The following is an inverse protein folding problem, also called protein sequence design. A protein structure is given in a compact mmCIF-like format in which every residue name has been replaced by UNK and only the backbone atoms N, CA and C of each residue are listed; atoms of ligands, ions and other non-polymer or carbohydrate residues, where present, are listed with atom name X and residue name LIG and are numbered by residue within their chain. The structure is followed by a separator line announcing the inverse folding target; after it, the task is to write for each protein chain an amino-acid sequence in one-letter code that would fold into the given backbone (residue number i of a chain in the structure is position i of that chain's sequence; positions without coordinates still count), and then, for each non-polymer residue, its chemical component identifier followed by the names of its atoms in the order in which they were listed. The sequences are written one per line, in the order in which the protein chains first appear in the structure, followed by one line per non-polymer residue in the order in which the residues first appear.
data_IF_221083483609
#
_entry.id   IF_221083483609
#
_cell.length_a   1.000
_cell.length_b   1.000
_cell.length_c   1.000
_cell.angle_alpha   90.00
_cell.angle_beta   90.00
_cell.angle_gamma   90.00
#
_symmetry.space_group_name_H-M   'P 1'
#
loop_
_entity.id
_entity.type
_entity.pdbx_description
1 polymer ?
#
# COMPACT_ATOMS: atom_id res chain seq x y z
N UNK A 1 -45.92 -11.19 36.78
CA UNK A 1 -44.21 -11.21 35.81
C UNK A 1 -44.90 -10.85 34.71
N UNK A 2 -44.63 -9.54 34.56
CA UNK A 2 -45.02 -8.85 32.62
C UNK A 2 -43.56 -9.28 32.01
N UNK A 3 -44.28 -9.47 30.80
CA UNK A 3 -43.76 -9.94 29.63
C UNK A 3 -42.91 -8.69 29.13
N UNK A 4 -41.30 -9.03 28.51
CA UNK A 4 -40.25 -8.16 28.04
C UNK A 4 -41.11 -7.97 26.34
N UNK A 5 -41.22 -6.61 26.17
CA UNK A 5 -41.39 -5.83 24.94
C UNK A 5 -39.83 -5.59 24.74
N UNK A 6 -39.15 -6.02 23.97
CA UNK A 6 -38.20 -5.83 23.33
C UNK A 6 -37.40 -6.65 22.30
N UNK A 7 -37.62 -6.79 21.09
CA UNK A 7 -36.84 -7.96 19.97
C UNK A 7 -37.10 -6.86 18.87
N UNK A 8 -35.66 -6.13 18.32
CA UNK A 8 -35.83 -5.85 17.02
C UNK A 8 -36.19 -7.04 16.02
N UNK A 9 -36.92 -6.36 14.31
CA UNK A 9 -36.95 -6.83 13.67
C UNK A 9 -35.86 -7.34 12.86
N UNK A 10 -36.14 -8.82 12.41
CA UNK A 10 -35.26 -9.78 11.66
C UNK A 10 -35.23 -8.98 9.90
N UNK A 11 -34.23 -8.49 9.69
CA UNK A 11 -33.91 -8.03 8.24
C UNK A 11 -34.09 -9.29 7.54
N UNK A 12 -34.59 -9.72 6.67
CA UNK A 12 -34.25 -10.77 5.66
C UNK A 12 -33.28 -10.25 4.96
N UNK A 13 -32.00 -11.34 4.36
CA UNK A 13 -31.33 -10.72 3.31
C UNK A 13 -31.77 -11.09 1.93
N UNK A 14 -31.88 -9.78 1.14
CA UNK A 14 -32.32 -10.10 0.07
C UNK A 14 -30.76 -10.36 -1.42
N UNK A 15 -30.61 -11.27 -1.59
CA UNK A 15 -30.16 -11.81 -2.77
C UNK A 15 -29.71 -10.74 -3.80
N UNK A 16 -28.76 -9.95 -4.03
CA UNK A 16 -28.36 -9.43 -4.81
C UNK A 16 -27.34 -10.11 -6.24
N UNK A 17 -28.21 -10.40 -7.31
CA UNK A 17 -27.60 -11.24 -8.49
C UNK A 17 -26.87 -10.22 -9.32
N UNK A 18 -25.35 -10.46 -9.09
CA UNK A 18 -24.54 -9.93 -10.02
C UNK A 18 -25.34 -9.98 -11.59
N UNK A 19 -25.03 -8.44 -12.42
CA UNK A 19 -25.28 -8.93 -13.77
C UNK A 19 -23.92 -8.93 -14.33
N UNK A 20 -23.36 -10.18 -15.52
CA UNK A 20 -22.34 -10.42 -16.60
C UNK A 20 -22.44 -9.58 -17.07
N UNK A 21 -21.47 -8.87 -17.49
CA UNK A 21 -21.36 -7.91 -18.64
C UNK A 21 -20.22 -8.98 -19.90
N UNK A 22 -20.78 -9.17 -20.51
CA UNK A 22 -19.95 -10.06 -21.58
C UNK A 22 -19.73 -8.80 -22.23
N UNK A 23 -18.29 -8.69 -22.62
CA UNK A 23 -18.14 -7.63 -23.97
C UNK A 23 -17.32 -8.70 -25.08
N UNK A 24 -17.65 -8.44 -26.39
CA UNK A 24 -17.22 -9.46 -26.97
C UNK A 24 -15.64 -8.93 -27.81
N UNK A 25 -14.79 -10.25 -27.48
CA UNK A 25 -13.45 -10.12 -28.50
C UNK A 25 -14.05 -10.32 -30.12
N UNK A 26 -13.91 -9.13 -30.46
CA UNK A 26 -13.79 -9.23 -32.13
C UNK A 26 -12.15 -9.80 -32.91
N UNK A 27 -12.17 -11.05 -32.82
CA UNK A 27 -10.93 -11.58 -34.25
C UNK A 27 -10.82 -11.14 -34.93
N UNK A 28 -10.05 -9.92 -36.07
CA UNK A 28 -9.76 -10.25 -37.24
C UNK A 28 -8.91 -10.78 -37.69
N UNK A 29 -8.86 -11.52 -38.29
CA UNK A 29 -7.58 -12.99 -39.01
C UNK A 29 -7.30 -11.44 -40.25
N UNK A 30 -6.29 -11.41 -40.71
CA UNK A 30 -5.82 -11.27 -41.72
C UNK A 30 -4.62 -12.06 -42.19
N UNK A 31 -4.09 -13.00 -42.55
CA UNK A 31 -2.65 -13.39 -43.28
C UNK A 31 -2.95 -12.72 -44.38
N UNK A 32 -1.73 -12.38 -45.04
CA UNK A 32 -1.11 -12.90 -46.86
C UNK A 32 0.53 -12.71 -45.99
N UNK A 33 0.99 -13.48 -47.09
CA UNK A 33 2.35 -13.99 -46.86
C UNK A 33 3.62 -12.99 -47.69
N UNK A 34 4.62 -13.20 -47.39
CA UNK A 34 5.96 -12.86 -47.57
C UNK A 34 6.48 -11.86 -48.87
N UNK A 35 7.56 -11.40 -48.20
CA UNK A 35 8.98 -11.88 -49.49
C UNK A 35 10.37 -11.62 -48.77
N UNK A 36 11.34 -12.58 -49.37
CA UNK A 36 12.83 -12.09 -48.10
C UNK A 36 13.64 -11.53 -49.26
N UNK A 37 14.75 -10.70 -48.11
CA UNK A 37 15.98 -10.34 -48.81
C UNK A 37 16.79 -9.99 -47.90
N UNK A 38 17.31 -10.80 -47.76
CA UNK A 38 18.94 -10.55 -47.08
C UNK A 38 19.76 -9.58 -48.06
N UNK A 39 20.60 -8.68 -47.80
CA UNK A 39 22.15 -9.27 -47.28
C UNK A 39 22.99 -8.46 -46.37
N UNK A 40 24.02 -9.15 -46.38
CA UNK A 40 25.34 -8.73 -46.21
C UNK A 40 25.41 -8.55 -44.82
N UNK A 41 26.41 -9.55 -44.24
CA UNK A 41 27.41 -9.12 -42.96
C UNK A 41 28.25 -7.89 -43.29
N UNK A 42 28.54 -7.65 -42.12
CA UNK A 42 30.12 -6.70 -41.93
C UNK A 42 30.48 -6.84 -40.55
N UNK A 43 31.20 -8.01 -40.05
CA UNK A 43 31.81 -8.26 -38.39
C UNK A 43 32.26 -6.31 -38.18
N UNK A 44 31.71 -6.33 -36.96
CA UNK A 44 32.37 -5.47 -35.96
C UNK A 44 32.47 -6.19 -34.43
N UNK A 45 34.19 -6.51 -34.26
CA UNK A 45 34.19 -6.99 -33.42
C UNK A 45 33.54 -6.13 -32.00
N UNK A 46 32.46 -6.99 -31.17
CA UNK A 46 32.40 -6.61 -30.02
C UNK A 46 32.94 -7.18 -28.70
N UNK A 47 33.16 -6.31 -27.82
CA UNK A 47 33.64 -7.34 -26.93
C UNK A 47 32.47 -8.19 -25.80
N UNK A 48 33.12 -9.01 -25.18
CA UNK A 48 31.96 -9.77 -24.37
C UNK A 48 32.16 -8.31 -22.98
N UNK A 49 30.70 -7.93 -22.87
CA UNK A 49 30.64 -7.32 -21.79
C UNK A 49 29.60 -8.35 -21.26
N UNK A 50 30.61 -8.68 -19.59
CA UNK A 50 29.77 -9.69 -19.09
C UNK A 50 28.54 -9.27 -18.65
N UNK A 51 27.69 -10.13 -19.07
CA UNK A 51 26.04 -10.07 -18.53
C UNK A 51 26.23 -10.43 -16.86
N UNK A 52 26.19 -9.31 -16.33
CA UNK A 52 25.53 -9.74 -15.15
C UNK A 52 24.16 -9.74 -15.11
N UNK A 53 23.95 -11.12 -14.46
CA UNK A 53 22.73 -11.30 -14.45
C UNK A 53 22.17 -10.76 -13.02
N UNK A 54 21.07 -9.82 -13.48
CA UNK A 54 20.19 -9.04 -12.24
C UNK A 54 18.84 -9.56 -12.62
N UNK A 55 18.74 -10.80 -12.37
CA UNK A 55 17.36 -11.11 -12.00
C UNK A 55 16.61 -10.22 -10.57
N UNK A 56 16.34 -9.34 -10.55
CA UNK A 56 15.68 -8.41 -9.61
C UNK A 56 14.53 -8.00 -10.39
N UNK A 57 13.68 -9.16 -10.67
CA UNK A 57 11.93 -8.87 -10.76
C UNK A 57 11.31 -7.54 -10.00
N UNK A 58 10.64 -7.05 -11.16
CA UNK A 58 9.56 -6.12 -10.60
C UNK A 58 9.18 -6.84 -9.01
N UNK A 59 9.03 -6.76 -7.97
CA UNK A 59 8.11 -7.15 -6.95
C UNK A 59 6.63 -6.57 -7.09
N UNK A 60 6.04 -7.42 -8.43
CA UNK A 60 4.65 -7.61 -8.73
C UNK A 60 3.78 -7.42 -7.96
N UNK A 61 2.73 -6.79 -7.59
CA UNK A 61 1.78 -6.95 -6.59
C UNK A 61 2.25 -7.80 -4.99
N UNK A 62 2.62 -6.83 -4.36
CA UNK A 62 2.74 -7.44 -2.63
C UNK A 62 1.62 -7.79 -2.41
N UNK A 63 2.18 -9.42 -2.10
CA UNK A 63 0.80 -10.33 -1.82
C UNK A 63 0.73 -10.49 -0.16
N UNK A 64 0.17 -9.85 0.28
CA UNK A 64 -0.20 -9.88 1.90
C UNK A 64 -0.75 -11.30 2.05
N UNK A 65 0.33 -11.72 2.95
CA UNK A 65 -0.19 -13.52 3.60
C UNK A 65 -0.49 -13.25 5.16
N UNK A 66 -1.80 -13.71 5.31
CA UNK A 66 -2.30 -14.11 6.76
C UNK A 66 -1.09 -14.65 8.01
N UNK A 67 -1.09 -14.62 9.03
CA UNK A 67 -0.22 -14.85 10.21
C UNK A 67 -1.16 -16.43 10.18
N UNK A 68 -2.39 -17.31 10.26
CA UNK A 68 -2.64 -17.69 11.04
C UNK A 68 -2.47 -18.63 9.35
N UNK A 69 -3.13 -19.81 9.30
CA UNK A 69 -3.48 -21.10 8.09
C UNK A 69 -5.53 -20.76 7.94
N UNK A 70 -5.66 -20.56 6.63
CA UNK A 70 -6.85 -20.69 6.27
C UNK A 70 -7.87 -21.99 7.00
N UNK A 71 -8.56 -21.48 7.65
CA UNK A 71 -9.55 -22.63 8.76
C UNK A 71 -10.86 -23.48 7.89
N UNK A 72 -10.72 -24.67 7.65
CA UNK A 72 -11.92 -25.60 7.49
C UNK A 72 -12.94 -24.99 8.10
N UNK A 73 -13.10 -24.91 9.29
CA UNK A 73 -13.90 -24.98 9.99
C UNK A 73 -13.92 -23.49 11.29
N UNK A 74 -15.01 -22.87 11.56
CA UNK A 74 -15.35 -21.77 12.29
C UNK A 74 -15.27 -22.22 14.04
N UNK A 75 -14.68 -23.65 14.07
CA UNK A 75 -14.26 -24.02 15.53
C UNK A 75 -13.20 -24.42 15.92
N UNK A 76 -12.18 -24.58 14.51
CA UNK A 76 -10.79 -24.93 14.69
C UNK A 76 -9.62 -24.33 15.19
N UNK A 77 -8.68 -24.45 16.02
CA UNK A 77 -7.91 -23.48 16.11
C UNK A 77 -6.97 -22.74 15.13
N UNK A 78 -6.52 -21.72 15.45
CA UNK A 78 -5.85 -20.57 14.88
C UNK A 78 -4.43 -21.17 15.07
N UNK A 79 -4.04 -21.60 14.15
CA UNK A 79 -2.68 -22.28 13.40
C UNK A 79 -1.62 -21.43 12.97
N UNK A 80 -0.42 -21.12 13.18
CA UNK A 80 0.41 -20.34 12.08
C UNK A 80 0.74 -20.85 10.73
N UNK A 81 0.27 -19.94 9.80
CA UNK A 81 1.03 -20.22 8.60
C UNK A 81 2.47 -21.01 8.33
N UNK A 82 3.36 -20.41 8.79
CA UNK A 82 4.81 -21.23 8.99
C UNK A 82 5.25 -20.73 10.08
N UNK A 83 7.06 -21.56 10.48
CA UNK A 83 7.18 -20.90 11.92
C UNK A 83 7.93 -19.60 11.40
N UNK A 84 8.15 -19.00 9.90
CA UNK A 84 8.34 -17.92 10.30
C UNK A 84 7.44 -16.61 9.95
N UNK A 85 6.07 -17.09 9.90
CA UNK A 85 5.23 -16.66 10.37
C UNK A 85 4.90 -16.04 11.72
N UNK A 86 5.51 -17.50 12.70
CA UNK A 86 5.09 -17.07 14.03
C UNK A 86 5.82 -16.31 14.49
N UNK A 87 7.52 -16.06 13.86
CA UNK A 87 8.44 -15.28 14.46
C UNK A 87 8.25 -14.38 14.00
N UNK A 88 7.74 -14.03 13.31
CA UNK A 88 7.70 -12.58 12.66
C UNK A 88 5.94 -11.67 13.28
N UNK A 89 5.11 -12.70 13.98
CA UNK A 89 4.08 -12.59 14.66
C UNK A 89 4.41 -12.39 16.35
N UNK A 90 5.22 -13.08 16.56
CA UNK A 90 6.08 -12.44 18.04
C UNK A 90 7.03 -11.57 17.83
N UNK A 91 7.92 -11.27 16.83
CA UNK A 91 8.48 -9.80 16.42
C UNK A 91 7.27 -8.96 16.59
N UNK A 92 6.35 -8.56 16.16
CA UNK A 92 5.54 -7.73 15.74
C UNK A 92 4.93 -7.45 17.52
N UNK A 93 4.35 -8.60 17.83
CA UNK A 93 3.65 -8.55 19.47
C UNK A 93 4.90 -7.52 20.56
N UNK A 94 5.67 -8.07 20.42
CA UNK A 94 7.03 -7.49 20.96
C UNK A 94 7.18 -5.95 21.06
N UNK A 95 7.09 -5.53 19.66
CA UNK A 95 7.49 -4.51 19.47
C UNK A 95 6.66 -3.24 19.24
N UNK A 96 5.74 -3.85 18.94
CA UNK A 96 4.28 -2.83 19.14
C UNK A 96 4.19 -2.19 20.63
N UNK A 97 4.34 -1.52 21.24
CA UNK A 97 4.18 -0.64 22.40
C UNK A 97 2.40 -1.43 23.04
N UNK A 98 2.52 -1.82 24.33
CA UNK A 98 1.08 -1.42 24.94
C UNK A 98 0.72 -2.72 24.66
N UNK A 99 0.58 -3.73 23.83
CA UNK A 99 0.11 -4.95 23.31
C UNK A 99 -0.19 -6.02 24.16
N UNK A 100 -1.78 -5.94 24.29
CA UNK A 100 -2.69 -6.76 25.10
C UNK A 100 -2.72 -8.20 24.53
N UNK A 101 -2.69 -8.95 25.58
CA UNK A 101 -3.01 -10.43 25.22
C UNK A 101 -4.09 -11.05 23.72
N UNK A 102 -5.42 -9.52 23.96
CA UNK A 102 -6.51 -9.61 23.40
C UNK A 102 -5.74 -8.74 21.57
N UNK A 103 -4.80 -7.98 21.38
CA UNK A 103 -4.36 -7.64 20.50
C UNK A 103 -3.17 -8.66 20.17
N UNK A 104 -2.84 -9.34 20.38
CA UNK A 104 -1.95 -10.26 20.40
C UNK A 104 -2.75 -11.63 19.57
N UNK A 105 -3.64 -12.12 19.98
CA UNK A 105 -4.78 -12.63 19.49
C UNK A 105 -5.52 -11.92 18.04
N UNK A 106 -6.11 -10.78 18.20
CA UNK A 106 -6.76 -10.49 16.89
C UNK A 106 -5.80 -10.29 15.95
N UNK A 107 -4.45 -9.79 16.05
CA UNK A 107 -3.02 -9.79 14.78
C UNK A 107 -2.87 -11.32 14.25
N UNK A 108 -3.13 -12.12 15.25
CA UNK A 108 -2.76 -13.63 14.59
C UNK A 108 -4.07 -14.37 13.88
N UNK A 109 -5.00 -13.64 14.09
CA UNK A 109 -6.68 -13.71 13.44
C UNK A 109 -7.23 -13.17 12.48
N UNK A 110 -6.66 -12.08 12.41
CA UNK A 110 -7.07 -11.28 11.36
C UNK A 110 -5.96 -10.09 10.96
N UNK A 111 -4.89 -10.34 11.11
CA UNK A 111 -3.87 -9.38 10.53
C UNK A 111 -3.02 -10.02 9.85
N UNK A 112 -2.72 -9.51 8.20
CA UNK A 112 -1.71 -10.06 7.45
C UNK A 112 -0.60 -9.09 7.54
N UNK A 113 0.50 -9.35 6.61
CA UNK A 113 2.14 -8.91 6.04
C UNK A 113 2.22 -9.49 5.09
N UNK A 114 3.62 -8.34 4.26
CA UNK A 114 3.60 -8.28 3.17
C UNK A 114 5.24 -7.97 3.23
N UNK A 115 6.09 -8.78 2.63
CA UNK A 115 7.92 -8.51 2.36
C UNK A 115 7.89 -7.23 1.76
N UNK A 116 8.34 -6.33 2.40
CA UNK A 116 8.63 -4.93 1.72
C UNK A 116 10.47 -4.82 0.74
N UNK A 117 11.34 -5.87 1.61
CA UNK A 117 12.45 -6.05 1.21
C UNK A 117 13.85 -6.16 2.56
N UNK A 118 14.72 -6.85 2.38
CA UNK A 118 15.39 -7.13 3.57
C UNK A 118 15.57 -7.17 4.70
N UNK A 119 14.53 -8.29 5.09
CA UNK A 119 14.11 -9.03 6.41
C UNK A 119 12.49 -7.56 6.97
N UNK A 120 12.62 -6.41 5.96
CA UNK A 120 10.94 -5.54 6.54
C UNK A 120 10.29 -6.06 6.01
N UNK A 121 8.92 -6.07 6.51
CA UNK A 121 7.67 -6.62 6.44
C UNK A 121 6.53 -5.11 6.52
N UNK A 122 5.99 -4.93 6.01
CA UNK A 122 4.15 -4.24 6.04
C UNK A 122 3.72 -5.19 6.60
N UNK A 123 2.82 -4.55 7.69
CA UNK A 123 2.10 -5.54 9.06
C UNK A 123 0.48 -4.88 9.07
N UNK A 124 -0.54 -5.65 7.90
CA UNK A 124 -1.37 -4.71 8.80
C UNK A 124 -2.41 -5.09 9.94
N UNK A 125 -3.31 -4.59 10.73
CA UNK A 125 -4.36 -5.26 11.50
C UNK A 125 -5.52 -4.15 11.81
N UNK A 126 -4.87 -3.52 12.91
CA UNK A 126 -5.69 -2.18 13.09
C UNK A 126 -4.95 -0.45 12.50
N UNK A 127 -3.64 -0.91 12.65
CA UNK A 127 -2.37 0.33 11.95
C UNK A 127 -1.79 -0.57 10.51
N UNK A 128 -1.67 0.12 9.78
CA UNK A 128 0.05 -0.22 8.61
C UNK A 128 0.73 0.15 9.60
N UNK A 129 1.38 -0.53 10.01
CA UNK A 129 2.96 -0.29 10.30
C UNK A 129 4.58 -1.08 9.16
N UNK A 130 5.36 -0.85 9.23
CA UNK A 130 6.92 -1.14 8.70
C UNK A 130 7.49 -1.94 10.02
N UNK A 131 7.78 -2.68 9.95
CA UNK A 131 8.73 -3.73 11.38
C UNK A 131 10.17 -4.47 10.30
N UNK A 132 11.38 -4.49 10.73
CA UNK A 132 12.10 -4.91 10.30
C UNK A 132 12.78 -5.95 11.32
N UNK A 133 12.85 -7.72 11.27
CA UNK A 133 13.66 -8.45 12.18
C UNK A 133 14.21 -7.76 12.89
N UNK A 134 14.49 -8.06 14.11
CA UNK A 134 15.73 -7.27 14.82
C UNK A 134 16.09 -5.65 15.30
N UNK A 135 14.98 -5.41 14.70
CA UNK A 135 14.53 -3.91 15.08
C UNK A 135 14.06 -4.04 16.56
N UNK A 136 14.23 -2.64 17.23
CA UNK A 136 13.64 -2.52 18.51
C UNK A 136 12.02 -1.74 18.26
N UNK A 137 11.42 -1.78 17.73
CA UNK A 137 10.63 -0.65 16.96
C UNK A 137 9.72 -1.11 15.54
N UNK A 138 8.26 -1.08 15.96
CA UNK A 138 8.19 -1.06 14.36
C UNK A 138 7.60 0.64 14.37
N UNK A 139 7.66 0.96 13.07
CA UNK A 139 6.96 2.25 12.41
C UNK A 139 5.39 2.52 12.02
N UNK A 140 4.44 2.48 13.04
CA UNK A 140 3.55 3.14 12.38
C UNK A 140 2.81 3.88 11.08
N UNK A 141 2.32 4.14 9.95
CA UNK A 141 2.45 4.90 8.92
C UNK A 141 0.86 5.13 9.07
N UNK A 142 -0.12 4.56 10.10
CA UNK A 142 -1.36 5.38 9.98
C UNK A 142 -1.78 4.91 11.12
N UNK A 143 -3.19 6.07 11.36
CA UNK A 143 -3.73 5.91 12.73
C UNK A 143 -4.38 4.50 13.06
N UNK A 144 -4.41 3.77 14.41
CA UNK A 144 -5.21 3.12 14.16
C UNK A 144 -6.94 2.73 14.07
N UNK A 145 -7.30 1.59 13.58
CA UNK A 145 -8.60 1.13 12.44
C UNK A 145 -8.39 2.08 11.17
N UNK A 146 -7.17 1.82 10.60
CA UNK A 146 -7.69 1.83 8.94
C UNK A 146 -8.28 1.10 8.06
N UNK A 147 -8.86 1.40 7.57
CA UNK A 147 -9.76 0.28 6.46
C UNK A 147 -9.38 -0.26 6.09
N UNK A 148 -7.99 -1.33 5.51
CA UNK A 148 -8.02 -2.41 5.04
C UNK A 148 -7.02 -1.70 3.58
N UNK A 149 -7.52 -0.50 3.05
CA UNK A 149 -6.58 0.19 1.60
C UNK A 149 -5.14 0.57 2.05
N UNK A 150 -4.47 -0.66 1.90
CA UNK A 150 -2.80 -0.67 1.80
C UNK A 150 -2.52 -0.85 0.45
N UNK A 151 -1.87 -0.73 -0.30
CA UNK A 151 -1.28 -1.11 -1.24
C UNK A 151 0.43 -0.53 -1.60
N UNK A 152 1.33 -1.45 -1.73
CA UNK A 152 2.50 -0.73 -2.10
C UNK A 152 2.33 -0.79 -4.22
N UNK A 153 2.43 0.81 -4.19
CA UNK A 153 2.60 0.61 -5.27
C UNK A 153 3.59 0.63 -6.36
N UNK A 154 4.86 0.65 -5.51
CA UNK A 154 6.14 0.35 -6.17
C UNK A 154 7.20 0.13 -5.09
N UNK A 155 7.95 -1.13 -5.81
CA UNK A 155 8.87 -0.64 -5.08
C UNK A 155 10.29 -1.59 -5.25
N UNK A 156 11.44 -1.50 -4.95
CA UNK A 156 12.87 -2.10 -5.43
C UNK A 156 14.25 -2.20 -4.30
N UNK A 157 14.27 -3.67 -4.60
CA UNK A 157 15.54 -4.04 -3.94
C UNK A 157 16.46 -3.68 -4.67
N UNK A 158 17.75 -3.45 -4.03
CA UNK A 158 19.32 -3.57 -5.07
C UNK A 158 20.47 -3.97 -4.59
N UNK A 159 21.10 -4.27 -5.46
CA UNK A 159 22.37 -5.38 -4.85
C UNK A 159 22.70 -5.19 -3.80
N UNK A 160 23.22 -4.29 -2.77
CA UNK A 160 23.66 -3.53 -2.28
C UNK A 160 23.24 -4.00 -0.88
N UNK A 161 21.72 -4.95 -0.97
CA UNK A 161 20.35 -4.76 0.25
C UNK A 161 19.65 -4.11 0.73
N UNK A 162 20.03 -2.33 -0.20
CA UNK A 162 19.19 -1.48 -0.01
C UNK A 162 17.87 -1.97 -0.20
N UNK A 163 16.63 -1.25 -0.01
CA UNK A 163 15.70 -1.10 -0.73
C UNK A 163 14.67 0.20 -0.68
N UNK A 164 13.58 0.60 -1.35
CA UNK A 164 13.01 1.34 -1.17
C UNK A 164 11.71 0.69 -1.68
N UNK A 165 10.35 1.48 -1.70
CA UNK A 165 8.85 1.45 -1.65
C UNK A 165 8.36 3.05 -1.26
N UNK A 166 6.60 2.73 -2.79
CA UNK A 166 6.23 3.97 -2.27
C UNK A 166 4.67 2.79 -2.10
N UNK A 167 4.16 3.06 -0.98
CA UNK A 167 3.08 2.30 -0.06
C UNK A 167 2.04 3.81 0.23
N UNK A 168 0.75 3.80 -0.94
CA UNK A 168 -0.64 4.18 -0.64
C UNK A 168 -1.09 3.67 0.65
N UNK A 169 -1.49 4.30 1.69
CA UNK A 169 -2.63 4.13 2.86
C UNK A 169 -4.03 4.51 3.02
N UNK A 170 -4.97 4.30 3.56
CA UNK A 170 -5.75 4.44 3.78
C UNK A 170 -5.97 4.34 5.06
N UNK A 171 -7.34 5.36 5.33
CA UNK A 171 -7.91 5.53 6.85
C UNK A 171 -9.27 5.99 6.73
N UNK A 172 -9.93 5.46 7.71
CA UNK A 172 -11.05 5.91 7.89
C UNK A 172 -11.14 6.40 9.44
N UNK A 173 -11.33 7.83 9.78
CA UNK A 173 -11.37 8.32 11.29
C UNK A 173 -12.63 8.84 11.40
N UNK A 174 -13.33 9.06 12.24
CA UNK A 174 -14.52 9.72 12.65
C UNK A 174 -15.31 10.40 11.29
N UNK A 175 -15.46 9.55 10.31
CA UNK A 175 -16.46 9.89 8.91
C UNK A 175 -15.60 10.69 7.69
N UNK A 176 -14.11 10.45 8.24
CA UNK A 176 -13.03 11.39 7.17
C UNK A 176 -12.82 10.13 6.42
N UNK A 177 -12.24 9.83 4.90
CA UNK A 177 -11.88 8.97 4.62
C UNK A 177 -10.09 10.00 4.01
N UNK A 178 -9.24 9.44 4.84
CA UNK A 178 -8.03 9.68 4.19
C UNK A 178 -7.00 9.03 3.39
N UNK A 179 -6.40 9.64 2.48
CA UNK A 179 -5.53 8.86 1.38
C UNK A 179 -4.02 9.41 1.45
N UNK A 180 -2.92 8.82 1.99
CA UNK A 180 -1.59 9.09 1.81
C UNK A 180 -0.64 8.26 1.09
N UNK A 181 0.59 8.71 0.81
CA UNK A 181 1.30 8.23 0.08
C UNK A 181 2.28 8.50 0.65
N UNK A 182 3.33 7.38 1.10
CA UNK A 182 4.45 7.15 1.74
C UNK A 182 5.50 6.98 0.82
N UNK A 183 6.77 7.70 1.07
CA UNK A 183 8.00 6.75 0.59
C UNK A 183 9.00 6.00 1.94
N UNK A 184 9.05 4.53 1.18
CA UNK A 184 9.90 3.58 2.72
C UNK A 184 11.11 3.53 2.02
N UNK A 185 12.07 3.86 3.09
CA UNK A 185 13.69 3.37 2.60
C UNK A 185 14.01 2.47 3.55
N UNK A 186 14.67 1.34 3.12
CA UNK A 186 14.78 0.16 4.00
C UNK A 186 16.70 -0.04 3.57
N UNK A 187 17.72 -0.38 4.80
CA UNK A 187 19.23 -0.69 4.30
C UNK A 187 19.71 -1.53 5.52
N UNK A 188 20.77 -2.67 5.62
CA UNK A 188 21.26 -3.10 6.51
C UNK A 188 22.33 -2.55 6.99
N UNK A 189 22.02 -2.26 8.30
CA UNK A 189 23.18 -1.23 9.20
C UNK A 189 23.75 -2.02 10.57
N UNK A 190 24.89 -2.28 10.35
CA UNK A 190 25.53 -3.73 11.38
C UNK A 190 25.33 -4.53 11.54
N UNK A 191 25.00 -5.15 10.53
CA UNK A 191 24.00 -6.69 10.46
C UNK A 191 22.47 -6.62 10.46
N UNK A 192 22.20 -5.19 11.35
CA UNK A 192 19.99 -5.35 11.36
C UNK A 192 19.79 -4.64 10.01
N UNK A 193 18.32 -4.95 9.71
CA UNK A 193 17.74 -4.20 8.67
C UNK A 193 16.69 -2.89 9.60
N UNK A 194 16.83 -1.97 8.86
CA UNK A 194 16.49 -0.46 9.20
C UNK A 194 15.17 0.18 8.25
N UNK A 195 14.23 0.37 8.65
CA UNK A 195 13.37 0.70 7.85
C UNK A 195 12.79 2.63 8.17
N UNK A 196 13.15 3.80 7.31
CA UNK A 196 12.50 4.66 7.56
C UNK A 196 10.86 5.26 7.03
N UNK A 197 10.58 6.21 6.70
CA UNK A 197 9.43 6.46 5.72
C UNK A 197 9.13 7.81 5.89
N UNK A 198 8.96 8.57 4.57
CA UNK A 198 8.81 9.75 4.18
C UNK A 198 6.92 9.81 3.64
N UNK A 199 6.43 10.77 4.36
CA UNK A 199 5.07 11.58 3.49
C UNK A 199 5.30 12.11 2.39
N UNK A 200 4.64 11.63 1.03
CA UNK A 200 5.07 12.24 -0.11
C UNK A 200 3.69 13.15 -0.12
N UNK A 201 2.33 12.74 -0.16
CA UNK A 201 1.22 13.39 -0.66
C UNK A 201 -0.13 12.59 0.76
N UNK A 202 -0.92 13.58 0.62
CA UNK A 202 -2.05 13.25 1.90
C UNK A 202 -3.12 14.49 1.48
N UNK A 203 -4.22 13.20 1.74
CA UNK A 203 -5.73 13.53 1.28
C UNK A 203 -6.60 13.48 2.31
N UNK A 204 -7.02 14.38 3.08
CA UNK A 204 -8.90 13.99 3.69
C UNK A 204 -10.04 14.71 2.84
N UNK A 205 -10.99 13.67 3.23
CA UNK A 205 -12.48 13.52 2.13
C UNK A 205 -13.83 13.13 3.12
N UNK A 206 -14.52 13.98 3.27
CA UNK A 206 -15.37 13.66 3.94
C UNK A 206 -16.63 12.50 2.90
N UNK A 207 -16.81 11.65 3.74
CA UNK A 207 -17.92 10.56 2.87
C UNK A 207 -18.88 10.69 2.49
N UNK A 208 -19.22 11.88 2.65
CA UNK A 208 -20.60 12.95 1.97
C UNK A 208 -20.01 13.41 0.50
N UNK A 209 -21.05 12.82 -0.62
CA UNK A 209 -21.17 13.24 -1.47
C UNK A 209 -21.31 14.88 -2.27
N UNK A 210 -21.69 15.34 -0.83
CA UNK A 210 -22.51 16.68 -1.33
C UNK A 210 -21.88 17.27 -0.27
N UNK A 211 -21.36 17.00 0.99
CA UNK A 211 -19.72 17.81 1.71
C UNK A 211 -18.51 18.80 0.82
N UNK A 212 -18.95 20.33 0.69
CA UNK A 212 -18.05 20.90 0.17
C UNK A 212 -16.37 20.61 1.11
N UNK A 213 -15.60 20.75 0.66
CA UNK A 213 -14.00 20.50 1.12
C UNK A 213 -13.20 21.21 2.60
N UNK A 214 -14.50 21.96 2.99
CA UNK A 214 -14.42 22.81 4.51
C UNK A 214 -15.88 22.62 5.25
N UNK A 215 -16.77 21.45 4.86
CA UNK A 215 -17.91 21.79 5.32
C UNK A 215 -18.30 20.56 6.71
N UNK A 216 -17.69 21.56 7.64
CA UNK A 216 -18.64 21.71 9.07
C UNK A 216 -18.91 23.01 9.33
N UNK A 217 -20.32 23.16 9.47
CA UNK A 217 -20.91 24.10 9.20
C UNK A 217 -20.95 25.26 10.45
N UNK A 218 -19.87 25.20 11.14
CA UNK A 218 -18.95 26.18 11.87
C UNK A 218 -18.23 27.18 11.03
N UNK A 219 -18.78 28.52 10.37
CA UNK A 219 -18.43 29.77 10.17
C UNK A 219 -16.89 29.60 11.09
N UNK A 220 -15.73 29.54 10.04
CA UNK A 220 -14.39 29.95 10.69
C UNK A 220 -13.71 28.98 11.32
N UNK A 221 -13.66 27.72 11.45
CA UNK A 221 -12.61 26.57 11.53
C UNK A 221 -11.47 27.00 10.89
N UNK A 222 -10.35 27.10 11.24
CA UNK A 222 -9.28 27.54 10.49
C UNK A 222 -8.35 25.97 9.91
N UNK A 223 -8.30 25.96 8.71
CA UNK A 223 -8.02 24.98 7.99
C UNK A 223 -7.41 25.01 6.59
N UNK A 224 -6.54 24.33 5.47
CA UNK A 224 -6.31 23.71 4.82
C UNK A 224 -7.11 22.01 4.67
N UNK A 225 -7.63 22.04 3.65
CA UNK A 225 -8.13 20.74 3.17
C UNK A 225 -7.34 20.61 1.97
N UNK A 226 -7.14 19.41 1.61
CA UNK A 226 -6.23 18.68 0.70
C UNK A 226 -6.87 17.02 -0.16
N UNK A 227 -7.39 17.50 -1.55
CA UNK A 227 -8.09 15.89 -2.08
C UNK A 227 -6.31 16.28 -3.19
N UNK A 228 -6.07 14.52 -3.33
CA UNK A 228 -5.26 14.12 -4.50
C UNK A 228 -6.18 13.87 -5.69
N UNK A 229 -6.01 14.37 -6.41
CA UNK A 229 -7.57 14.40 -7.66
C UNK A 229 -6.67 13.06 -8.61
N UNK A 230 -5.41 13.39 -8.74
CA UNK A 230 -4.29 12.01 -9.54
C UNK A 230 -2.92 11.49 -8.72
N UNK A 231 -2.63 10.42 -9.28
CA UNK A 231 -1.27 9.79 -8.72
C UNK A 231 -0.67 9.55 -10.41
N UNK A 232 0.31 9.82 -10.60
CA UNK A 232 1.31 9.12 -11.80
C UNK A 232 2.73 8.34 -11.05
N UNK A 233 2.84 7.49 -10.89
CA UNK A 233 4.56 6.68 -10.55
C UNK A 233 4.98 5.96 -11.15
N UNK A 234 5.81 6.39 -12.24
CA UNK A 234 7.05 5.81 -13.13
C UNK A 234 7.70 5.23 -12.23
N UNK A 235 8.20 3.91 -12.87
CA UNK A 235 9.11 3.27 -12.26
C UNK A 235 10.49 3.71 -13.21
N UNK A 236 11.40 3.89 -11.96
CA UNK A 236 12.69 3.90 -13.13
C UNK A 236 13.86 3.16 -12.84
N UNK A 237 15.35 2.77 -12.96
CA UNK A 237 16.46 1.78 -12.91
C UNK A 237 16.51 1.56 -11.47
N UNK A 238 17.01 2.98 -10.60
CA UNK A 238 17.55 3.22 -9.53
C UNK A 238 16.42 3.89 -8.47
N UNK A 239 15.42 4.38 -9.38
CA UNK A 239 14.66 5.69 -8.89
C UNK A 239 13.40 5.56 -9.88
N UNK A 240 12.44 5.87 -8.49
CA UNK A 240 10.87 6.34 -9.29
C UNK A 240 10.88 7.74 -9.42
N UNK A 241 9.76 8.20 -10.27
CA UNK A 241 9.24 9.30 -9.98
C UNK A 241 7.64 9.26 -9.62
N UNK A 242 7.43 10.18 -9.06
CA UNK A 242 6.21 10.33 -8.06
C UNK A 242 5.69 11.54 -8.30
N UNK A 243 4.67 11.80 -9.28
CA UNK A 243 3.62 13.01 -9.64
C UNK A 243 2.06 12.88 -8.52
N UNK A 244 2.22 14.39 -8.08
CA UNK A 244 0.44 14.02 -7.38
C UNK A 244 0.19 15.74 -8.08
N UNK A 245 -1.31 15.35 -8.59
CA UNK A 245 -1.96 16.99 -8.53
C UNK A 245 -2.78 16.69 -7.26
N UNK A 246 -2.58 17.85 -6.79
CA UNK A 246 -3.60 17.92 -5.39
C UNK A 246 -4.17 19.26 -5.84
N UNK A 247 -5.76 19.30 -5.13
CA UNK A 247 -6.43 20.49 -4.87
C UNK A 247 -6.39 20.33 -3.51
N UNK A 248 -5.96 21.83 -3.68
CA UNK A 248 -5.84 22.23 -1.69
C UNK A 248 -7.28 23.55 -1.57
N UNK A 249 -7.69 23.40 -0.57
CA UNK A 249 -8.66 24.50 -0.25
C UNK A 249 -8.07 25.29 0.82
N UNK A 250 -8.59 26.69 1.08
CA UNK A 250 -8.24 27.15 2.00
C UNK A 250 -9.34 27.92 2.59
N UNK A 251 -10.01 26.55 4.22
CA UNK A 251 -11.33 26.75 4.40
C UNK A 251 -11.82 28.12 5.30
N UNK A 252 -10.84 29.46 4.92
CA UNK A 252 -11.41 30.48 5.62
C UNK A 252 -11.52 30.97 4.34
N UNK A 253 -11.13 31.06 3.20
CA UNK A 253 -11.22 32.05 2.01
C UNK A 253 -12.14 31.12 1.12
N UNK A 254 -12.42 30.01 1.33
CA UNK A 254 -13.48 28.88 0.55
C UNK A 254 -11.85 29.03 -1.48
N UNK A 255 -10.87 29.70 -1.27
CA UNK A 255 -10.33 29.26 -2.53
C UNK A 255 -9.90 28.20 -2.95
N UNK A 256 -9.50 27.54 -4.10
CA UNK A 256 -8.95 26.31 -4.21
C UNK A 256 -7.91 26.19 -4.93
N UNK A 257 -6.66 26.27 -4.95
CA UNK A 257 -5.57 26.47 -5.66
C UNK A 257 -5.43 24.73 -6.38
N UNK A 258 -4.19 24.47 -7.46
CA UNK A 258 -4.53 22.91 -7.97
C UNK A 258 -3.11 22.84 -7.98
N UNK A 259 -2.70 22.18 -7.02
CA UNK A 259 -0.74 22.43 -7.23
C UNK A 259 -0.25 21.10 -7.63
N UNK A 260 1.18 20.79 -8.49
CA UNK A 260 1.50 19.61 -9.02
C UNK A 260 2.60 19.69 -8.08
N UNK A 261 2.55 18.43 -6.90
CA UNK A 261 3.71 17.60 -6.71
C UNK A 261 4.76 17.08 -7.27
N UNK A 262 5.55 16.66 -7.65
CA UNK A 262 6.50 15.74 -8.45
C UNK A 262 7.80 15.32 -7.20
N UNK A 263 8.10 14.21 -7.42
CA UNK A 263 9.32 13.34 -6.24
C UNK A 263 9.91 12.82 -6.83
N UNK A 264 11.42 12.47 -6.65
CA UNK A 264 12.01 11.61 -6.94
C UNK A 264 12.54 10.79 -6.01
N UNK A 265 11.98 9.31 -5.95
CA UNK A 265 12.23 8.24 -4.81
C UNK A 265 13.86 7.48 -4.89
N UNK A 266 14.38 7.05 -3.96
CA UNK A 266 15.55 6.36 -4.33
C UNK A 266 16.23 5.69 -3.11
N UNK A 267 17.43 4.47 -2.88
CA UNK A 267 17.63 4.23 -1.87
C UNK A 267 18.59 5.21 -0.83
N UNK A 268 18.38 6.63 -1.36
CA UNK A 268 19.11 7.70 -0.58
C UNK A 268 17.93 8.56 -0.09
N UNK A 269 17.02 8.16 -0.81
CA UNK A 269 15.76 9.66 0.01
C UNK A 269 15.14 10.14 -1.02
N UNK A 270 14.01 10.80 -0.50
CA UNK A 270 13.27 11.31 -1.30
C UNK A 270 13.82 13.10 -1.59
N UNK A 271 14.04 13.24 -3.21
CA UNK A 271 13.73 14.82 -3.57
C UNK A 271 12.48 15.70 -4.52
N UNK A 272 12.42 16.26 -3.72
CA UNK A 272 11.76 17.09 -4.66
C UNK A 272 11.72 17.64 -6.04
N UNK A 273 11.17 17.66 -7.08
CA UNK A 273 11.69 18.30 -8.10
C UNK A 273 10.81 18.92 -9.01
N UNK A 274 11.50 19.43 -10.14
CA UNK A 274 10.55 21.13 -10.64
C UNK A 274 9.75 20.48 -11.73
#
# INVERSE_FOLDING_TARGET
MPANKNMPPVIARRDMRSPLLAIGMVMMVCATTASAQAPKMTAKQASPKQARATDSAPIDDLEFAGFAKDREFVGDPHEFASDETRRLWEHVVRVSEGTSEAFADMLKQGGDFAPVGGDCYLVRYAAIQITCMGSASAKVLTPWNAPGNTEVVSSRTLPDGRWWAIVKTGDLSHGKLSVSYHALFGARRAGRSVASSKVLAFSESVLSESARLCASGEEGSPGMESVIEAAQIESGPDADRAAFRVLRMDCRTGRATREKMKYRVSSTGVRATR
#
